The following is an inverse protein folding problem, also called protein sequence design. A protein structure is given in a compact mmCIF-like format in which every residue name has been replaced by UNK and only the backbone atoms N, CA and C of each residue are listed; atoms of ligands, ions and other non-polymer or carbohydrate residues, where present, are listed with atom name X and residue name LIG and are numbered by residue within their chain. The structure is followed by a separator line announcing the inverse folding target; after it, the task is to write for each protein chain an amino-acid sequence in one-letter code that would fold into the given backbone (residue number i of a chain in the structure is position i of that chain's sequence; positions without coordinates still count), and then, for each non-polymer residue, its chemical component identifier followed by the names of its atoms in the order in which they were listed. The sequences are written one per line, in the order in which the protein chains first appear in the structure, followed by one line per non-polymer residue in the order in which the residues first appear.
data_IF_603487046516
#
_entry.id   IF_603487046516
#
_cell.length_a   1.000
_cell.length_b   1.000
_cell.length_c   1.000
_cell.angle_alpha   90.00
_cell.angle_beta   90.00
_cell.angle_gamma   90.00
#
_symmetry.space_group_name_H-M   'P 1'
#
loop_
_entity.id
_entity.type
_entity.pdbx_description
1 polymer ?
#
# COMPACT_ATOMS: atom_id res chain seq x y z
N UNK A 1 -7.21 -3.85 -14.29
CA UNK A 1 -7.60 -2.73 -13.62
C UNK A 1 -7.91 -1.62 -14.12
N UNK A 2 -9.64 -1.19 -14.24
CA UNK A 2 -10.51 -0.68 -14.01
C UNK A 2 -10.59 0.24 -12.74
N UNK A 3 -11.35 1.52 -12.85
CA UNK A 3 -11.85 2.03 -11.82
C UNK A 3 -12.78 1.19 -11.15
N UNK A 4 -12.74 1.35 -9.73
CA UNK A 4 -13.85 0.73 -8.48
C UNK A 4 -13.25 -0.99 -8.65
N UNK A 5 -12.07 -1.59 -9.60
CA UNK A 5 -11.62 -2.84 -9.49
C UNK A 5 -11.10 -3.33 -8.50
N UNK A 6 -11.90 -4.62 -7.90
CA UNK A 6 -10.74 -4.95 -6.68
C UNK A 6 -9.33 -5.52 -6.89
N UNK A 7 -8.35 -4.69 -6.25
CA UNK A 7 -7.00 -5.24 -6.28
C UNK A 7 -6.25 -5.56 -5.13
N UNK A 8 -5.28 -6.32 -5.81
CA UNK A 8 -4.61 -6.84 -4.57
C UNK A 8 -2.96 -6.22 -4.75
N UNK A 9 -2.39 -5.26 -3.36
CA UNK A 9 -1.04 -5.09 -3.40
C UNK A 9 -0.04 -5.32 -2.43
N UNK A 10 1.08 -6.06 -2.95
CA UNK A 10 1.75 -6.97 -1.68
C UNK A 10 2.96 -6.40 -2.36
N UNK A 11 3.83 -6.86 -0.79
CA UNK A 11 5.52 -7.20 -0.99
C UNK A 11 5.75 -8.24 -0.27
N UNK A 12 7.04 -8.43 -0.18
CA UNK A 12 7.76 -9.45 0.69
C UNK A 12 7.36 -9.49 2.20
N UNK A 13 6.31 -8.42 2.59
CA UNK A 13 6.20 -8.00 4.27
C UNK A 13 4.45 -8.39 4.10
N UNK A 14 3.57 -8.96 3.48
CA UNK A 14 2.49 -8.88 3.56
C UNK A 14 1.89 -8.12 2.03
N UNK A 15 0.40 -8.41 2.06
CA UNK A 15 -0.46 -8.65 1.11
C UNK A 15 -1.77 -7.61 1.83
N UNK A 16 -2.70 -6.43 1.03
CA UNK A 16 -3.79 -5.69 1.17
C UNK A 16 -5.00 -5.91 0.06
N UNK A 17 -5.78 -6.18 -0.01
CA UNK A 17 -7.03 -5.80 -0.80
C UNK A 17 -7.60 -4.66 -0.62
N UNK A 18 -7.60 -3.52 -1.76
CA UNK A 18 -8.08 -2.52 -2.43
C UNK A 18 -9.07 -2.51 -3.34
N UNK A 19 -9.58 -0.87 -3.25
CA UNK A 19 -10.79 -0.75 -5.06
C UNK A 19 -9.53 0.27 -5.40
N UNK A 20 -9.33 -0.30 -6.66
CA UNK A 20 -8.48 0.63 -7.75
C UNK A 20 -9.31 1.84 -7.78
N UNK A 21 -8.40 3.47 -7.91
CA UNK A 21 -9.28 4.75 -8.37
C UNK A 21 -8.26 5.45 -9.69
N UNK A 22 -8.72 5.10 -10.64
CA UNK A 22 -7.94 5.79 -11.46
C UNK A 22 -7.90 6.86 -11.38
N UNK A 23 -6.64 7.98 -12.08
CA UNK A 23 -6.51 8.88 -11.44
C UNK A 23 -5.39 9.67 -12.77
N UNK A 24 -5.71 10.78 -13.62
CA UNK A 24 -5.28 10.98 -14.85
C UNK A 24 -3.38 11.77 -14.66
N UNK A 25 -3.73 12.43 -13.32
CA UNK A 25 -2.15 12.97 -13.12
C UNK A 25 -1.58 11.89 -12.34
N UNK A 26 -1.43 10.47 -12.41
CA UNK A 26 -0.67 9.44 -11.49
C UNK A 26 0.39 9.27 -12.16
N UNK A 27 1.14 9.49 -11.14
CA UNK A 27 2.81 9.03 -11.89
C UNK A 27 2.77 7.28 -12.57
N UNK A 28 3.60 6.93 -13.52
CA UNK A 28 3.03 5.94 -13.62
C UNK A 28 4.52 5.12 -13.21
N UNK A 29 3.91 3.88 -12.66
CA UNK A 29 4.85 3.06 -11.67
C UNK A 29 4.77 3.26 -10.02
N UNK A 30 3.90 4.61 -9.74
CA UNK A 30 3.48 4.82 -8.40
C UNK A 30 2.36 4.58 -8.05
N UNK A 31 1.83 3.98 -6.83
CA UNK A 31 0.29 3.97 -6.42
C UNK A 31 0.03 4.77 -5.23
N UNK A 32 -0.75 5.07 -4.72
CA UNK A 32 -1.46 5.76 -3.60
C UNK A 32 -2.39 4.99 -2.79
N UNK A 33 -2.04 4.94 -1.85
CA UNK A 33 -3.50 4.36 -0.82
C UNK A 33 -3.65 5.27 -0.32
N UNK A 34 -5.16 6.67 -0.22
CA UNK A 34 -5.10 7.08 0.24
C UNK A 34 -5.50 6.80 2.08
N UNK A 35 -4.92 8.13 3.14
CA UNK A 35 -5.28 7.72 4.52
C UNK A 35 -4.86 6.39 4.98
N UNK A 36 -4.94 6.30 6.33
CA UNK A 36 -4.55 5.56 7.40
C UNK A 36 -5.89 5.27 8.03
N UNK A 37 -6.28 4.06 7.34
CA UNK A 37 -7.77 3.35 8.18
C UNK A 37 -7.69 2.51 9.03
N UNK A 38 -8.24 2.24 10.07
CA UNK A 38 -8.12 1.36 11.70
C UNK A 38 -8.23 -0.37 10.15
N UNK A 39 -7.69 -1.34 10.82
CA UNK A 39 -7.67 -2.38 10.36
C UNK A 39 -8.80 -2.97 9.73
N UNK A 40 -9.73 -2.91 10.64
CA UNK A 40 -11.11 -3.49 10.18
C UNK A 40 -12.26 -3.26 8.90
N UNK A 41 -11.60 -2.27 8.65
CA UNK A 41 -11.93 -1.28 7.13
C UNK A 41 -11.29 -2.16 6.03
N UNK A 42 -10.18 -2.60 6.39
CA UNK A 42 -9.63 -3.45 5.11
C UNK A 42 -10.44 -5.15 5.17
N UNK A 43 -10.84 -5.49 3.79
CA UNK A 43 -11.64 -6.49 3.51
C UNK A 43 -10.40 -8.18 4.30
N UNK A 44 -9.27 -7.74 4.04
CA UNK A 44 -7.94 -8.53 5.08
C UNK A 44 -7.83 -8.23 6.55
N UNK A 45 -8.83 -7.66 6.90
CA UNK A 45 -8.52 -7.25 8.51
C UNK A 45 -7.14 -6.41 9.12
N UNK A 46 -6.11 -6.18 7.97
CA UNK A 46 -4.95 -5.24 8.08
C UNK A 46 -5.00 -4.36 6.88
N UNK A 47 -4.26 -3.57 7.23
CA UNK A 47 -4.15 -1.87 6.39
C UNK A 47 -3.08 -1.48 6.03
N UNK A 48 -2.80 -0.28 5.25
CA UNK A 48 -1.84 -0.35 4.32
C UNK A 48 -0.61 -0.54 4.63
N UNK A 49 -0.59 -0.34 6.48
CA UNK A 49 0.86 -0.32 6.77
C UNK A 49 1.58 -1.74 7.02
N UNK A 50 0.71 -2.48 6.82
CA UNK A 50 0.93 -4.09 6.97
C UNK A 50 2.50 -4.06 5.33
N UNK A 51 2.30 -3.00 4.55
CA UNK A 51 3.49 -3.31 3.09
C UNK A 51 4.43 -2.23 3.83
N UNK A 52 4.11 -1.15 4.84
CA UNK A 52 5.39 -0.52 5.89
C UNK A 52 6.66 -0.87 6.32
N UNK A 53 7.92 -0.58 6.41
CA UNK A 53 8.69 -1.08 6.93
C UNK A 53 8.22 -0.22 8.04
N UNK A 54 9.55 -1.27 9.33
CA UNK A 54 9.72 -0.36 10.63
C UNK A 54 11.12 -0.60 10.67
N UNK A 55 11.88 -0.88 10.04
CA UNK A 55 13.22 -0.88 10.21
C UNK A 55 14.01 0.39 10.35
N UNK A 56 14.90 0.80 11.63
CA UNK A 56 15.70 1.67 12.09
C UNK A 56 16.24 2.71 11.13
N UNK A 57 15.99 3.49 10.62
CA UNK A 57 16.91 4.13 9.69
C UNK A 57 18.47 4.68 10.33
N UNK A 58 19.45 4.57 9.83
CA UNK A 58 20.81 5.32 10.26
C UNK A 58 20.65 6.51 10.05
N UNK A 59 21.56 7.59 11.14
CA UNK A 59 22.13 6.60 11.89
C UNK A 59 21.56 5.95 13.33
N UNK A 60 20.54 7.08 14.11
CA UNK A 60 20.40 6.72 15.23
C UNK A 60 18.35 7.12 15.36
N UNK A 61 17.79 6.27 14.29
CA UNK A 61 16.24 6.66 14.79
C UNK A 61 15.58 7.55 13.87
N UNK A 62 14.02 7.32 14.42
CA UNK A 62 13.15 7.25 13.39
C UNK A 62 12.60 6.13 12.69
N UNK A 63 11.20 6.49 11.37
CA UNK A 63 10.78 5.26 10.77
C UNK A 63 10.83 5.64 9.65
N UNK A 64 11.33 4.41 8.78
CA UNK A 64 11.61 4.62 7.12
C UNK A 64 10.73 4.44 6.32
N UNK A 65 9.53 5.41 6.77
CA UNK A 65 8.34 5.49 5.72
C UNK A 65 7.98 5.25 4.09
N UNK A 66 9.20 5.60 3.84
CA UNK A 66 9.26 5.87 2.48
C UNK A 66 10.11 4.83 1.41
N UNK A 67 10.00 3.75 1.75
CA UNK A 67 10.73 2.52 0.36
C UNK A 67 9.62 1.36 0.31
N UNK A 68 8.79 1.56 0.33
CA UNK A 68 7.15 0.24 -0.06
C UNK A 68 7.49 0.25 -1.12
N UNK A 69 8.12 -0.41 -1.81
CA UNK A 69 8.15 -0.77 -3.22
C UNK A 69 7.02 -2.64 -2.91
N UNK A 70 6.24 -2.29 -4.14
CA UNK A 70 4.90 -3.54 -3.87
C UNK A 70 4.71 -3.59 -5.95
N UNK A 71 4.50 -4.99 -6.01
CA UNK A 71 3.55 -4.82 -7.00
C UNK A 71 2.07 -4.76 -6.81
N UNK A 72 1.31 -4.64 -7.60
CA UNK A 72 -0.29 -4.70 -8.12
C UNK A 72 -0.46 -6.01 -9.04
N UNK A 73 -1.91 -6.45 -8.92
CA UNK A 73 -2.35 -7.48 -9.53
C UNK A 73 -4.30 -7.25 -9.18
N UNK A 74 -5.10 -7.49 -10.21
CA UNK A 74 -6.59 -8.04 -9.89
C UNK A 74 -6.77 -9.09 -9.14
N UNK A 75 -7.73 -8.79 -7.96
CA UNK A 75 -7.68 -9.42 -6.77
C UNK A 75 -8.45 -10.83 -7.06
#
# INVERSE_FOLDING_TARGET
IVDGERVKVGSARGTVTLHAKAHAGQRRGVLIAESIWPNDAFEDGQGINTLTGCDQPAPFGGGAFHDNRVWLRPA
#
